data_IF_644906479733
#
_entry.id   IF_644906479733
#
_cell.length_a   1.000
_cell.length_b   1.000
_cell.length_c   1.000
_cell.angle_alpha   90.00
_cell.angle_beta   90.00
_cell.angle_gamma   90.00
#
_symmetry.space_group_name_H-M   'P 1'
#
loop_
_entity.id
_entity.type
_entity.pdbx_description
1 polymer ?
#
# COMPACT_ATOMS: atom_id res chain seq x y z
N UNK A 1 7.23 -29.42 19.95
CA UNK A 1 6.81 -27.95 19.93
C UNK A 1 6.90 -27.63 19.15
N UNK A 2 5.63 -26.75 18.97
CA UNK A 2 4.73 -26.23 18.10
C UNK A 2 5.73 -24.94 17.35
N UNK A 3 5.74 -25.51 15.93
CA UNK A 3 6.78 -24.61 14.91
C UNK A 3 5.71 -23.69 14.11
N UNK A 4 4.66 -23.16 14.69
CA UNK A 4 3.93 -22.31 14.00
C UNK A 4 3.55 -20.57 14.88
N UNK A 5 3.90 -19.65 13.85
CA UNK A 5 3.77 -18.35 14.59
C UNK A 5 2.57 -18.46 15.24
N UNK A 6 1.21 -18.66 14.80
CA UNK A 6 0.01 -18.63 15.27
C UNK A 6 -0.13 -19.12 16.58
N UNK A 7 0.38 -20.20 17.27
CA UNK A 7 0.49 -21.45 18.56
C UNK A 7 1.57 -20.77 19.24
N UNK A 8 2.51 -19.55 19.38
CA UNK A 8 3.42 -19.14 19.91
C UNK A 8 2.49 -18.54 21.39
N UNK A 9 3.55 -18.68 22.54
CA UNK A 9 3.41 -17.85 23.63
C UNK A 9 4.11 -16.74 23.64
N UNK A 10 3.65 -16.06 24.65
CA UNK A 10 4.30 -14.90 24.40
C UNK A 10 5.80 -14.51 24.55
N UNK A 11 6.20 -15.34 25.33
CA UNK A 11 7.81 -15.35 25.13
C UNK A 11 8.65 -15.50 24.57
N UNK A 12 7.89 -17.00 23.88
CA UNK A 12 8.77 -17.41 22.60
C UNK A 12 8.36 -16.42 21.54
N UNK A 13 7.05 -15.76 21.17
CA UNK A 13 7.15 -14.71 20.34
C UNK A 13 7.74 -13.62 20.35
N UNK A 14 7.64 -13.05 21.78
CA UNK A 14 9.23 -11.99 21.70
C UNK A 14 10.57 -12.44 21.45
N UNK A 15 10.93 -13.60 21.89
CA UNK A 15 12.37 -14.30 21.30
C UNK A 15 12.18 -14.46 19.89
N UNK A 16 11.60 -14.95 19.35
CA UNK A 16 11.66 -15.39 17.95
C UNK A 16 11.31 -13.73 17.28
N UNK A 17 10.55 -12.56 17.40
CA UNK A 17 10.87 -11.46 16.71
C UNK A 17 12.08 -10.64 16.95
N UNK A 18 12.71 -11.07 18.37
CA UNK A 18 14.16 -10.66 18.71
C UNK A 18 14.99 -10.84 17.21
N UNK A 19 14.61 -12.03 16.72
CA UNK A 19 16.14 -13.21 16.30
C UNK A 19 16.01 -12.54 14.88
N UNK A 20 14.44 -12.78 14.58
CA UNK A 20 14.03 -12.49 13.12
C UNK A 20 14.81 -11.16 12.75
N UNK A 21 14.33 -10.15 13.31
CA UNK A 21 15.22 -8.76 13.34
C UNK A 21 16.83 -8.83 12.85
N UNK A 22 17.78 -9.68 13.48
CA UNK A 22 18.84 -9.83 12.71
C UNK A 22 19.48 -9.86 11.21
N UNK A 23 17.59 -10.47 10.70
CA UNK A 23 17.89 -11.00 9.14
C UNK A 23 17.00 -10.41 7.98
N UNK A 24 17.46 -10.20 7.18
CA UNK A 24 16.44 -9.70 6.22
C UNK A 24 15.21 -11.07 5.96
N UNK A 25 13.83 -10.78 5.46
CA UNK A 25 13.15 -12.07 5.03
C UNK A 25 13.93 -12.74 3.73
N UNK A 26 14.37 -11.96 2.93
CA UNK A 26 14.88 -12.16 1.76
C UNK A 26 16.19 -13.41 1.84
N UNK A 27 17.30 -13.17 3.09
CA UNK A 27 18.14 -14.21 3.10
C UNK A 27 17.68 -15.29 4.27
N UNK A 28 16.49 -14.61 4.77
CA UNK A 28 15.82 -15.85 5.49
C UNK A 28 15.18 -16.95 4.68
N UNK A 29 14.77 -16.56 3.47
CA UNK A 29 13.75 -16.97 2.72
C UNK A 29 15.07 -18.09 1.86
N UNK A 30 16.18 -17.21 1.52
CA UNK A 30 17.31 -18.02 0.74
C UNK A 30 17.66 -19.11 1.41
N UNK A 31 18.07 -19.07 3.28
CA UNK A 31 18.73 -19.90 3.63
C UNK A 31 17.37 -21.11 3.97
N UNK A 32 16.31 -20.88 4.16
CA UNK A 32 15.18 -21.71 4.44
C UNK A 32 15.17 -22.73 2.89
N UNK A 33 15.42 -22.11 2.18
CA UNK A 33 15.38 -22.61 0.67
C UNK A 33 16.76 -24.03 -0.15
N UNK A 34 17.75 -23.14 0.67
CA UNK A 34 19.04 -24.18 0.32
C UNK A 34 18.55 -24.99 1.75
N UNK A 35 17.93 -25.10 3.02
CA UNK A 35 17.98 -25.91 3.75
C UNK A 35 17.04 -27.45 3.30
N UNK A 36 15.96 -26.52 2.39
CA UNK A 36 14.81 -27.56 2.49
C UNK A 36 15.40 -28.17 1.22
N UNK A 37 16.30 -27.80 0.25
CA UNK A 37 17.00 -28.75 -0.68
C UNK A 37 17.98 -29.86 -0.53
N UNK A 38 18.69 -29.34 0.86
CA UNK A 38 19.48 -30.30 1.60
C UNK A 38 18.60 -31.27 2.15
N UNK A 39 17.55 -31.03 2.70
CA UNK A 39 16.11 -31.76 3.29
C UNK A 39 16.17 -32.90 2.45
N UNK A 40 15.34 -32.48 1.28
CA UNK A 40 14.70 -32.95 0.18
C UNK A 40 15.72 -35.06 0.34
N UNK A 41 16.59 -34.55 0.07
CA UNK A 41 18.11 -35.57 -0.04
C UNK A 41 18.15 -36.57 1.33
N UNK A 42 18.72 -35.68 2.11
CA UNK A 42 19.05 -36.25 3.66
C UNK A 42 18.27 -35.87 4.79
N UNK A 43 16.98 -36.43 4.45
CA UNK A 43 15.74 -36.10 5.21
C UNK A 43 15.86 -37.49 6.15
N UNK A 44 16.24 -38.53 5.69
CA UNK A 44 15.89 -40.15 6.65
C UNK A 44 17.14 -39.96 7.76
N UNK A 45 18.49 -39.97 6.98
CA UNK A 45 19.25 -39.71 7.67
C UNK A 45 19.49 -38.62 9.28
N UNK A 46 18.94 -37.34 8.61
CA UNK A 46 18.64 -36.04 9.76
C UNK A 46 18.01 -36.33 10.82
N UNK A 47 16.90 -37.00 10.13
CA UNK A 47 15.54 -37.60 11.49
C UNK A 47 16.10 -38.25 12.76
N UNK A 48 16.43 -38.91 12.48
CA UNK A 48 17.81 -39.83 13.62
C UNK A 48 18.57 -39.04 14.29
N UNK A 49 18.50 -37.81 14.28
CA UNK A 49 19.80 -36.80 15.06
C UNK A 49 18.91 -35.44 15.12
N UNK A 50 17.74 -35.28 15.37
CA UNK A 50 16.69 -34.70 16.07
C UNK A 50 15.80 -33.71 14.96
N UNK A 51 16.20 -33.81 13.44
CA UNK A 51 15.57 -32.81 12.49
C UNK A 51 14.19 -33.63 12.07
N UNK A 52 13.47 -33.60 12.24
CA UNK A 52 12.37 -34.64 12.23
C UNK A 52 10.93 -34.09 11.07
N UNK A 53 10.27 -35.08 10.44
CA UNK A 53 9.35 -34.79 9.31
C UNK A 53 8.82 -33.08 9.63
N UNK A 54 7.92 -33.25 10.75
CA UNK A 54 7.46 -32.02 11.20
C UNK A 54 7.99 -30.83 11.08
N UNK A 55 9.58 -31.11 11.52
CA UNK A 55 10.16 -29.46 11.48
C UNK A 55 10.56 -29.05 9.98
N UNK A 56 10.82 -29.82 9.42
CA UNK A 56 10.81 -29.88 7.43
C UNK A 56 9.30 -29.44 7.24
N UNK A 57 8.41 -29.88 7.61
CA UNK A 57 7.15 -29.17 7.03
C UNK A 57 7.05 -27.65 7.72
N UNK A 58 7.51 -27.38 8.99
CA UNK A 58 7.11 -26.37 9.25
C UNK A 58 7.88 -24.99 8.84
N UNK A 59 9.46 -25.57 8.24
CA UNK A 59 9.87 -24.61 7.64
C UNK A 59 9.71 -24.68 6.38
N UNK A 60 9.15 -25.53 5.63
CA UNK A 60 8.39 -25.21 3.93
C UNK A 60 7.08 -24.60 4.24
N UNK A 61 6.62 -24.60 5.15
CA UNK A 61 5.40 -23.15 5.65
C UNK A 61 5.84 -22.08 6.13
N UNK A 62 7.11 -22.17 6.87
CA UNK A 62 7.43 -20.38 6.71
C UNK A 62 7.85 -20.05 5.57
N UNK A 63 8.72 -20.97 4.98
CA UNK A 63 9.12 -20.63 3.51
C UNK A 63 7.95 -19.96 2.43
N UNK A 64 7.12 -20.82 2.45
CA UNK A 64 5.83 -20.07 1.75
C UNK A 64 4.86 -18.87 2.39
N UNK A 65 4.99 -18.82 3.93
CA UNK A 65 4.81 -17.29 4.12
C UNK A 65 5.52 -16.26 4.35
N UNK A 66 7.00 -16.42 4.12
CA UNK A 66 7.60 -15.48 3.40
C UNK A 66 7.60 -15.02 2.16
N UNK A 67 7.21 -15.54 1.19
CA UNK A 67 7.46 -16.01 -0.30
C UNK A 67 6.02 -14.82 -0.50
N UNK A 68 4.70 -15.18 0.21
CA UNK A 68 4.02 -14.73 -0.12
C UNK A 68 3.58 -12.79 0.83
N UNK A 69 4.28 -12.95 1.43
CA UNK A 69 4.70 -11.39 2.36
C UNK A 69 5.50 -10.94 1.33
N UNK A 70 6.48 -11.25 0.67
CA UNK A 70 7.54 -10.52 -0.26
C UNK A 70 5.99 -10.20 -1.55
N UNK A 71 5.49 -11.24 -2.14
CA UNK A 71 4.80 -11.13 -2.91
C UNK A 71 3.76 -9.71 -3.12
N UNK A 72 3.12 -9.98 -1.85
CA UNK A 72 2.18 -8.57 -1.18
C UNK A 72 2.98 -7.33 -1.06
N UNK A 73 4.07 -7.80 -0.25
CA UNK A 73 4.89 -5.75 -0.34
C UNK A 73 4.99 -5.50 -1.90
N UNK A 74 5.28 -6.53 -3.07
CA UNK A 74 6.24 -6.10 -4.30
C UNK A 74 4.33 -5.53 -4.78
N UNK A 75 3.42 -5.93 -4.82
CA UNK A 75 2.35 -5.67 -5.35
C UNK A 75 1.68 -4.41 -4.33
N UNK A 76 2.30 -4.31 -3.25
CA UNK A 76 1.63 -3.07 -2.94
C UNK A 76 2.33 -1.80 -3.03
N UNK A 77 4.00 -2.26 -3.22
CA UNK A 77 5.01 -0.85 -4.06
C UNK A 77 4.15 -0.86 -5.19
N UNK A 78 3.51 -1.59 -5.75
CA UNK A 78 3.21 -1.43 -7.29
C UNK A 78 2.17 -0.79 -7.42
N UNK A 79 1.32 -1.44 -7.06
CA UNK A 79 0.08 -0.41 -6.27
C UNK A 79 0.05 1.40 -6.16
N UNK A 80 0.90 1.31 -5.10
CA UNK A 80 1.16 2.47 -4.55
C UNK A 80 1.64 3.31 -5.74
N UNK A 81 2.63 3.22 -6.25
CA UNK A 81 3.31 4.35 -7.25
C UNK A 81 2.35 4.36 -8.11
N UNK A 82 1.17 3.07 -9.02
CA UNK A 82 -0.16 3.82 -9.85
C UNK A 82 -0.56 4.37 -9.16
N UNK A 83 -1.17 3.94 -8.01
CA UNK A 83 -1.89 5.15 -7.50
C UNK A 83 -1.63 6.68 -6.86
N UNK A 84 -0.04 6.88 -7.19
CA UNK A 84 0.01 7.67 -6.51
C UNK A 84 0.02 8.79 -8.55
N UNK A 85 0.30 8.20 -9.28
CA UNK A 85 0.05 8.57 -10.80
C UNK A 85 -1.27 8.87 -11.03
N UNK A 86 -1.94 7.87 -11.02
CA UNK A 86 -3.75 7.93 -11.01
C UNK A 86 -4.40 9.46 -9.87
N UNK A 87 -3.71 9.87 -9.05
CA UNK A 87 -3.76 10.60 -8.09
C UNK A 87 -3.33 11.83 -8.61
N UNK A 88 -1.88 12.36 -8.72
CA UNK A 88 -1.83 13.34 -9.75
C UNK A 88 -2.25 13.44 -10.84
N UNK A 89 -2.57 12.68 -11.57
CA UNK A 89 -3.32 12.95 -12.92
C UNK A 89 -4.84 13.46 -12.49
N UNK A 90 -5.47 12.86 -11.75
CA UNK A 90 -6.96 13.40 -11.33
C UNK A 90 -6.92 14.79 -10.68
N UNK A 91 -5.72 14.93 -9.43
CA UNK A 91 -5.54 16.31 -9.33
C UNK A 91 -5.77 17.67 -10.56
N UNK A 92 -4.14 17.21 -11.62
CA UNK A 92 -4.02 17.95 -12.50
C UNK A 92 -5.67 18.08 -13.66
N UNK A 93 -6.13 17.03 -13.36
CA UNK A 93 -7.58 16.93 -14.15
C UNK A 93 -8.63 18.17 -13.72
N UNK A 94 -8.75 17.90 -12.31
CA UNK A 94 -9.17 18.67 -11.29
C UNK A 94 -9.13 20.32 -10.98
N UNK A 95 -7.94 20.71 -11.33
CA UNK A 95 -7.11 21.91 -11.41
C UNK A 95 -7.72 22.30 -12.96
N UNK A 96 -7.62 21.72 -13.63
CA UNK A 96 -8.01 22.18 -15.79
C UNK A 96 -9.29 22.53 -15.36
N UNK A 97 -10.63 21.74 -14.40
CA UNK A 97 -11.84 21.65 -14.40
C UNK A 97 -11.95 22.88 -13.35
N UNK A 98 -11.55 23.49 -12.58
CA UNK A 98 -11.73 24.45 -11.45
C UNK A 98 -11.51 26.32 -12.64
N UNK A 99 -9.93 25.79 -12.98
CA UNK A 99 -10.19 27.19 -14.31
C UNK A 99 -11.08 27.18 -14.81
N UNK A 100 -11.49 26.29 -16.06
CA UNK A 100 -12.62 26.57 -16.56
C UNK A 100 -14.04 26.95 -15.87
N UNK A 101 -14.32 26.23 -14.57
CA UNK A 101 -15.77 26.52 -13.93
C UNK A 101 -15.31 27.98 -13.53
N UNK A 102 -14.56 28.54 -13.15
CA UNK A 102 -14.11 29.99 -12.88
C UNK A 102 -14.57 31.11 -14.16
N UNK A 103 -13.66 30.25 -15.32
CA UNK A 103 -13.83 31.61 -16.43
C UNK A 103 -15.44 31.83 -16.75
N UNK A 104 -16.31 30.55 -16.59
CA UNK A 104 -17.70 30.35 -16.83
C UNK A 104 -18.20 31.26 -16.08
N UNK A 105 -18.22 31.52 -14.68
CA UNK A 105 -18.39 32.28 -13.30
C UNK A 105 -18.44 33.53 -13.69
N UNK A 106 -17.33 33.69 -13.93
CA UNK A 106 -16.98 35.38 -14.41
C UNK A 106 -17.54 35.89 -15.35
N UNK A 107 -17.78 35.08 -16.39
CA UNK A 107 -18.24 36.19 -17.64
C UNK A 107 -19.98 35.65 -17.33
N UNK A 108 -20.63 34.91 -16.54
CA UNK A 108 -22.01 34.92 -15.85
C UNK A 108 -22.37 36.25 -15.40
N UNK A 109 -21.41 36.28 -14.08
CA UNK A 109 -21.44 37.50 -13.10
C UNK A 109 -21.16 39.11 -13.92
N UNK A 110 -20.77 39.00 -15.13
CA UNK A 110 -20.54 40.32 -16.19
C UNK A 110 -21.88 40.35 -16.91
N UNK A 111 -22.58 39.54 -17.26
CA UNK A 111 -23.74 39.07 -18.05
C UNK A 111 -24.69 39.72 -17.09
N UNK A 112 -24.60 39.33 -15.39
CA UNK A 112 -25.88 39.40 -14.83
C UNK A 112 -25.79 40.98 -14.50
N UNK A 113 -24.54 41.62 -13.93
CA UNK A 113 -24.56 43.01 -13.81
C UNK A 113 -25.05 43.40 -15.21
N UNK A 114 -25.20 43.14 -16.21
CA UNK A 114 -25.73 43.73 -17.51
C UNK A 114 -26.89 43.81 -17.82
N UNK A 115 -27.61 43.22 -17.20
CA UNK A 115 -28.90 42.62 -17.27
C UNK A 115 -29.88 43.74 -16.24
N UNK A 116 -29.01 44.21 -15.24
CA UNK A 116 -29.60 45.45 -14.56
C UNK A 116 -30.31 45.38 -13.64
N UNK A 117 -31.22 44.30 -13.35
CA UNK A 117 -31.76 43.78 -12.04
C UNK A 117 -32.08 43.38 -11.29
N UNK A 118 -32.37 43.65 -9.92
CA UNK A 118 -32.07 43.60 -8.55
C UNK A 118 -31.51 42.33 -8.19
N UNK A 119 -32.39 40.86 -8.54
CA UNK A 119 -31.99 39.62 -8.39
C UNK A 119 -30.55 39.53 -8.83
N UNK A 120 -30.12 39.94 -10.13
CA UNK A 120 -29.41 39.71 -11.37
C UNK A 120 -28.18 39.93 -10.42
N UNK A 121 -28.02 40.96 -10.00
CA UNK A 121 -26.84 42.14 -9.21
C UNK A 121 -26.39 41.76 -7.74
N UNK A 122 -27.76 40.57 -7.18
CA UNK A 122 -27.17 39.91 -5.77
C UNK A 122 -26.89 38.59 -6.37
N UNK A 123 -27.20 37.95 -7.58
CA UNK A 123 -26.64 36.87 -7.98
C UNK A 123 -24.83 37.05 -8.15
N UNK A 124 -24.63 38.25 -9.13
CA UNK A 124 -23.29 38.55 -9.48
C UNK A 124 -22.54 38.94 -8.24
N UNK A 125 -23.65 39.49 -7.31
CA UNK A 125 -22.34 40.05 -6.30
C UNK A 125 -22.09 38.14 -5.23
N UNK A 126 -22.96 37.47 -5.55
CA UNK A 126 -22.45 36.09 -4.65
C UNK A 126 -21.58 35.31 -5.15
N UNK A 127 -21.48 35.10 -6.51
CA UNK A 127 -20.43 34.79 -7.71
C UNK A 127 -19.48 34.90 -7.31
N UNK A 128 -18.94 36.15 -7.46
CA UNK A 128 -17.50 37.02 -7.04
C UNK A 128 -17.18 36.62 -5.48
N UNK A 129 -18.35 36.83 -4.59
CA UNK A 129 -17.45 36.50 -3.05
C UNK A 129 -17.36 34.81 -3.45
N UNK A 130 -17.92 33.83 -4.12
CA UNK A 130 -17.77 32.74 -4.21
C UNK A 130 -16.42 32.51 -4.73
N UNK A 131 -16.44 33.61 -5.50
CA UNK A 131 -14.46 33.30 -6.53
C UNK A 131 -13.52 33.98 -5.71
N UNK A 132 -13.87 34.72 -4.63
CA UNK A 132 -12.68 35.41 -3.96
C UNK A 132 -12.51 34.38 -2.94
N UNK A 133 -13.30 33.42 -2.43
CA UNK A 133 -12.92 32.41 -1.36
C UNK A 133 -11.99 30.97 -1.99
N UNK A 134 -12.26 31.18 -3.52
CA UNK A 134 -11.47 30.07 -4.40
C UNK A 134 -10.13 30.30 -4.39
N UNK A 135 -9.25 30.05 -3.21
CA UNK A 135 -7.41 30.40 -3.68
C UNK A 135 -6.93 29.31 -4.35
N UNK A 136 -5.96 29.49 -4.88
CA UNK A 136 -4.78 28.75 -5.63
C UNK A 136 -4.70 27.37 -4.46
N UNK A 137 -4.96 26.53 -4.20
CA UNK A 137 -4.49 25.84 -3.79
C UNK A 137 -3.33 24.89 -4.23
N UNK A 138 -2.88 24.54 -3.58
CA UNK A 138 -1.37 24.01 -4.01
C UNK A 138 -1.75 22.17 -4.60
N UNK A 139 -1.38 21.54 -4.15
CA UNK A 139 -1.07 19.74 -4.68
C UNK A 139 -1.95 18.62 -3.64
N UNK A 140 -2.74 20.09 -2.50
CA UNK A 140 -3.94 19.50 -1.39
C UNK A 140 -5.34 18.91 -2.19
N UNK A 141 -5.29 17.38 -2.45
CA UNK A 141 -6.49 17.01 -3.10
C UNK A 141 -7.78 17.38 -2.53
N UNK A 142 -7.70 17.54 -0.98
CA UNK A 142 -9.12 17.73 -0.09
C UNK A 142 -9.80 18.81 -0.39
N UNK A 143 -8.54 19.68 -0.48
CA UNK A 143 -8.91 21.51 -0.54
C UNK A 143 -9.23 21.71 -2.02
N UNK A 144 -9.08 21.23 -2.78
CA UNK A 144 -9.18 21.07 -4.44
C UNK A 144 -10.23 20.47 -4.36
N UNK A 145 -10.72 19.48 -3.26
CA UNK A 145 -12.58 18.97 -4.15
C UNK A 145 -13.76 19.74 -3.27
N UNK A 146 -13.06 20.78 -2.13
CA UNK A 146 -13.86 21.68 -1.78
C UNK A 146 -14.58 22.29 -2.92
N UNK A 147 -13.24 23.04 -2.84
CA UNK A 147 -13.91 23.79 -4.03
C UNK A 147 -14.18 23.42 -5.16
N UNK A 148 -14.35 22.37 -6.00
CA UNK A 148 -15.10 22.13 -7.28
C UNK A 148 -16.39 21.91 -6.69
N UNK A 149 -16.91 21.31 -5.18
CA UNK A 149 -17.96 21.07 -4.60
C UNK A 149 -18.61 22.85 -4.80
N UNK A 150 -17.79 23.67 -3.86
CA UNK A 150 -18.03 24.94 -4.15
C UNK A 150 -18.40 25.17 -5.32
N UNK A 151 -17.84 25.26 -6.53
CA UNK A 151 -18.39 25.83 -7.74
C UNK A 151 -19.61 25.26 -8.74
N UNK A 152 -19.76 23.83 -8.01
CA UNK A 152 -20.62 22.84 -8.53
C UNK A 152 -22.20 24.03 -7.58
N UNK A 153 -22.08 23.59 -6.53
CA UNK A 153 -23.03 24.32 -5.77
C UNK A 153 -23.67 26.25 -6.25
N UNK A 154 -22.54 26.74 -6.52
CA UNK A 154 -22.81 28.00 -7.60
C UNK A 154 -23.64 27.95 -9.04
N UNK A 155 -22.82 27.06 -9.52
CA UNK A 155 -23.86 26.55 -10.84
C UNK A 155 -25.29 25.96 -10.60
N UNK A 156 -25.26 25.50 -9.73
CA UNK A 156 -26.71 25.16 -9.03
C UNK A 156 -27.84 25.94 -8.95
N UNK A 157 -27.60 26.85 -9.26
CA UNK A 157 -28.69 28.05 -8.56
C UNK A 157 -29.21 28.47 -9.87
N UNK A 158 -30.82 28.47 -9.42
CA UNK A 158 -31.83 28.82 -10.73
C UNK A 158 -31.38 29.88 -12.12
N UNK A 159 -31.03 30.68 -11.58
CA UNK A 159 -30.70 31.90 -11.97
C UNK A 159 -29.05 32.04 -13.27
N UNK A 160 -28.02 31.54 -11.95
CA UNK A 160 -26.89 31.49 -12.44
C UNK A 160 -26.75 30.23 -13.69
N UNK A 161 -27.84 29.44 -13.40
CA UNK A 161 -27.93 27.99 -14.41
C UNK A 161 -28.49 28.57 -16.21
N UNK A 162 -29.23 29.53 -15.66
CA UNK A 162 -29.88 30.36 -16.97
C UNK A 162 -29.22 30.97 -17.71
N UNK A 163 -28.50 31.75 -17.00
CA UNK A 163 -27.18 32.72 -17.64
C UNK A 163 -25.97 32.20 -17.73
N UNK A 164 -25.62 30.92 -17.73
CA UNK A 164 -24.57 29.85 -18.02
C UNK A 164 -25.00 29.04 -19.07
N UNK A 165 -26.22 28.86 -19.43
CA UNK A 165 -26.70 28.04 -20.57
C UNK A 165 -25.44 28.31 -21.47
N UNK A 166 -25.52 29.22 -22.26
CA UNK A 166 -24.68 29.85 -23.74
C UNK A 166 -23.21 30.06 -23.50
N UNK A 167 -22.95 29.98 -22.21
CA UNK A 167 -21.59 30.54 -21.82
C UNK A 167 -20.91 28.97 -21.29
N UNK A 168 -21.55 27.66 -21.97
CA UNK A 168 -20.80 26.50 -21.76
C UNK A 168 -20.88 25.86 -20.53
N UNK A 169 -21.66 26.37 -19.59
CA UNK A 169 -22.26 26.30 -18.16
C UNK A 169 -22.99 24.86 -17.87
N UNK A 170 -23.78 23.78 -18.81
CA UNK A 170 -23.54 23.10 -18.73
C UNK A 170 -22.54 21.39 -19.13
N UNK A 171 -21.75 21.72 -20.03
CA UNK A 171 -20.73 20.91 -19.96
C UNK A 171 -19.28 21.30 -18.95
N UNK A 172 -19.60 22.38 -18.21
CA UNK A 172 -18.70 22.66 -16.79
C UNK A 172 -19.40 21.97 -15.78
N UNK A 173 -20.20 22.33 -15.94
CA UNK A 173 -21.15 20.75 -14.60
C UNK A 173 -20.71 19.74 -14.52
N UNK A 174 -21.28 19.09 -15.99
CA UNK A 174 -20.68 17.94 -16.30
C UNK A 174 -19.46 17.60 -16.06
N UNK A 175 -18.54 18.01 -16.09
CA UNK A 175 -17.01 17.91 -16.04
C UNK A 175 -16.26 18.45 -14.56
N UNK A 176 -17.45 19.24 -13.91
CA UNK A 176 -16.99 19.35 -12.26
C UNK A 176 -17.62 18.12 -11.44
N UNK A 177 -18.74 17.32 -11.98
CA UNK A 177 -19.06 16.42 -11.15
C UNK A 177 -17.99 15.36 -11.13
N UNK A 178 -17.52 15.13 -12.89
CA UNK A 178 -16.88 13.71 -13.45
C UNK A 178 -15.72 14.02 -12.01
N UNK A 179 -15.25 15.45 -12.57
CA UNK A 179 -13.46 15.76 -11.35
C UNK A 179 -13.82 15.70 -9.92
N UNK A 180 -14.95 15.87 -9.22
CA UNK A 180 -15.04 15.73 -8.07
C UNK A 180 -15.61 14.22 -8.04
N UNK A 181 -16.52 13.19 -8.30
CA UNK A 181 -16.21 11.89 -8.07
C UNK A 181 -14.83 11.17 -8.44
N UNK A 182 -14.05 11.30 -9.66
CA UNK A 182 -12.74 10.90 -9.81
C UNK A 182 -11.95 11.19 -8.69
N UNK A 183 -11.53 12.43 -8.07
CA UNK A 183 -11.11 12.74 -7.32
C UNK A 183 -11.18 11.79 -5.61
N UNK A 184 -12.58 12.29 -5.49
CA UNK A 184 -12.92 11.61 -3.77
C UNK A 184 -12.22 10.04 -4.02
N UNK A 185 -12.76 9.08 -5.40
CA UNK A 185 -12.22 7.78 -5.63
C UNK A 185 -11.20 7.45 -5.19
N UNK A 186 -9.95 8.49 -5.90
CA UNK A 186 -8.46 8.28 -5.96
C UNK A 186 -7.83 8.57 -4.69
N UNK A 187 -8.57 9.33 -3.99
CA UNK A 187 -8.28 9.85 -2.59
C UNK A 187 -8.33 8.92 -1.28
N UNK A 188 -9.51 8.15 -1.38
CA UNK A 188 -9.74 6.81 -1.13
C UNK A 188 -9.06 5.65 -1.05
N UNK A 189 -9.10 5.20 -2.62
CA UNK A 189 -7.48 4.41 -2.83
C UNK A 189 -6.29 4.53 -2.19
N UNK A 190 -5.67 6.33 -1.99
CA UNK A 190 -4.57 6.86 -1.97
C UNK A 190 -4.40 6.05 -0.15
N UNK A 191 -5.68 6.21 0.60
CA UNK A 191 -5.67 6.42 2.20
C UNK A 191 -5.23 4.73 2.54
N UNK A 192 -5.82 3.89 1.47
CA UNK A 192 -5.53 2.62 2.45
C UNK A 192 -4.56 1.78 1.90
N UNK A 193 -2.79 3.00 1.86
CA UNK A 193 -2.24 2.05 1.95
C UNK A 193 -1.90 1.96 2.95
N UNK A 194 -1.67 1.07 3.87
CA UNK A 194 -1.01 0.24 4.92
C UNK A 194 -0.64 1.02 6.58
N UNK A 195 -1.14 0.19 7.55
CA UNK A 195 -0.21 0.40 8.72
C UNK A 195 0.93 -1.09 8.72
N UNK A 196 2.23 -0.29 8.63
CA UNK A 196 3.40 -1.34 8.20
C UNK A 196 3.60 -2.27 9.45
N UNK A 197 3.22 -1.80 10.78
CA UNK A 197 4.03 -2.24 11.62
C UNK A 197 3.40 -3.49 12.26
N UNK A 198 2.37 -3.79 12.08
CA UNK A 198 1.65 -5.11 12.75
C UNK A 198 2.05 -6.41 12.02
N UNK A 199 2.20 -5.68 10.64
CA UNK A 199 2.51 -6.67 9.66
C UNK A 199 4.13 -6.97 9.42
N UNK A 200 5.40 -6.16 9.87
CA UNK A 200 6.90 -6.76 9.72
C UNK A 200 6.59 -7.04 11.58
N UNK A 201 6.26 -7.27 12.86
CA UNK A 201 6.52 -8.16 13.94
C UNK A 201 5.72 -9.26 13.07
N UNK A 202 5.18 -9.52 12.54
CA UNK A 202 4.92 -10.72 12.32
C UNK A 202 5.90 -11.76 11.08
N UNK A 203 5.94 -10.64 10.27
CA UNK A 203 7.51 -10.98 9.88
C UNK A 203 8.70 -11.51 10.10
N UNK A 204 8.99 -10.35 11.45
CA UNK A 204 10.07 -10.69 12.07
C UNK A 204 9.97 -12.11 12.92
N UNK A 205 9.27 -12.12 13.43
CA UNK A 205 8.77 -13.72 14.02
C UNK A 205 8.57 -14.80 13.17
N UNK A 206 8.40 -14.58 11.61
CA UNK A 206 8.37 -15.89 10.83
C UNK A 206 9.92 -16.26 10.53
N UNK A 207 10.72 -14.71 10.45
CA UNK A 207 12.38 -14.78 10.19
C UNK A 207 12.57 -16.15 10.89
N UNK A 208 12.15 -15.26 12.47
CA UNK A 208 13.00 -15.39 13.92
C UNK A 208 12.57 -17.47 13.86
N UNK A 209 11.41 -18.03 13.55
CA UNK A 209 10.98 -19.39 13.70
C UNK A 209 12.12 -20.12 12.67
N UNK A 210 11.87 -19.49 11.25
CA UNK A 210 12.97 -19.90 9.93
C UNK A 210 14.48 -20.34 10.56
N UNK A 211 14.95 -18.96 10.97
CA UNK A 211 16.48 -19.41 11.08
C UNK A 211 16.72 -20.39 12.39
N UNK A 212 16.15 -19.99 13.59
CA UNK A 212 15.64 -21.72 14.30
C UNK A 212 15.75 -22.71 14.02
N UNK A 213 14.40 -22.97 12.50
CA UNK A 213 14.43 -24.26 12.05
C UNK A 213 15.76 -24.51 11.09
N UNK A 214 16.58 -24.06 10.66
CA UNK A 214 17.75 -23.77 10.05
C UNK A 214 18.62 -23.95 10.55
N UNK A 215 19.00 -23.16 12.02
CA UNK A 215 19.81 -23.63 12.75
C UNK A 215 19.98 -25.46 13.48
N UNK A 216 18.39 -25.44 13.63
CA UNK A 216 18.50 -27.09 14.39
C UNK A 216 19.01 -28.03 12.90
N UNK A 217 18.21 -27.63 11.78
CA UNK A 217 18.62 -28.92 10.93
C UNK A 217 20.24 -28.39 10.52
N UNK A 218 21.22 -27.56 10.86
CA UNK A 218 22.30 -27.77 10.85
C UNK A 218 23.28 -28.63 11.94
N UNK A 219 22.67 -28.03 13.29
CA UNK A 219 23.00 -29.26 14.24
C UNK A 219 23.02 -30.58 14.15
N UNK A 220 22.11 -31.03 13.68
CA UNK A 220 21.33 -32.47 13.12
C UNK A 220 22.25 -33.21 12.34
N UNK A 221 22.49 -32.24 11.03
CA UNK A 221 23.43 -32.67 10.23
C UNK A 221 24.66 -32.96 10.46
N UNK A 222 24.99 -32.06 11.63
CA UNK A 222 26.52 -32.05 12.08
C UNK A 222 26.76 -32.88 12.87
N UNK A 223 25.59 -33.71 13.80
CA UNK A 223 25.63 -35.07 14.67
C UNK A 223 25.77 -35.96 13.58
N UNK A 224 24.95 -36.16 12.42
CA UNK A 224 24.85 -36.95 11.73
C UNK A 224 26.48 -36.93 10.72
N UNK A 225 26.72 -36.13 10.14
CA UNK A 225 28.11 -36.49 9.38
C UNK A 225 29.40 -36.35 10.18
N UNK A 226 29.07 -36.51 11.97
CA UNK A 226 30.10 -37.06 12.56
C UNK A 226 30.08 -38.45 12.72
N UNK A 227 28.76 -38.75 13.41
CA UNK A 227 28.14 -39.89 13.48
C UNK A 227 28.83 -41.05 12.27
N UNK A 228 28.18 -40.69 11.14
CA UNK A 228 28.68 -41.49 9.82
C UNK A 228 29.91 -41.23 8.79
N UNK A 229 30.61 -40.80 9.69
CA UNK A 229 31.73 -40.07 8.38
C UNK A 229 31.79 -39.29 7.32
N UNK A 230 30.52 -38.65 6.91
CA UNK A 230 30.23 -38.23 5.70
C UNK A 230 30.14 -36.39 5.98
N UNK A 231 31.25 -35.83 5.74
CA UNK A 231 31.62 -34.87 5.87
C UNK A 231 30.87 -33.64 5.11
N UNK A 232 30.20 -34.28 3.86
CA UNK A 232 29.92 -33.32 2.53
C UNK A 232 27.98 -33.61 3.35
N UNK A 233 27.77 -33.86 4.38
CA UNK A 233 26.40 -34.09 4.61
C UNK A 233 26.48 -32.39 5.65
N UNK A 234 27.60 -32.34 6.74
CA UNK A 234 27.25 -31.12 7.46
C UNK A 234 27.77 -30.00 6.29
N UNK A 235 28.09 -30.17 4.95
CA UNK A 235 28.05 -28.65 4.13
C UNK A 235 27.24 -28.85 3.54
N UNK A 236 26.49 -29.29 2.97
CA UNK A 236 24.91 -29.22 2.69
C UNK A 236 23.74 -28.47 3.39
N UNK A 237 23.94 -28.44 4.80
CA UNK A 237 23.47 -27.91 5.43
C UNK A 237 24.36 -26.46 6.16
N UNK A 238 24.92 -25.67 5.63
CA UNK A 238 25.91 -24.62 5.69
C UNK A 238 24.67 -23.47 5.80
N UNK A 239 25.06 -22.48 6.94
CA UNK A 239 24.04 -21.50 6.87
C UNK A 239 24.74 -20.40 6.34
N UNK A 240 24.54 -20.25 5.22
CA UNK A 240 26.00 -19.30 4.13
C UNK A 240 24.92 -17.83 4.25
N UNK A 241 23.63 -18.12 3.97
CA UNK A 241 22.65 -17.17 3.77
C UNK A 241 22.55 -16.16 4.95
N UNK A 242 22.85 -16.79 6.34
CA UNK A 242 22.43 -15.85 7.35
C UNK A 242 23.88 -15.30 8.05
N UNK A 243 24.70 -15.93 7.76
CA UNK A 243 25.84 -15.70 8.16
C UNK A 243 27.19 -15.35 7.07
N UNK A 244 26.88 -13.86 6.70
CA UNK A 244 27.73 -13.35 5.57
C UNK A 244 28.78 -12.69 6.70
#
# INVERSE_FOLDING_TARGET
MIWDSENLTPEVRRRMHGLGRQFTSEQTRNQATATLQAYAVHKDTIAEYGFGPEMGEALQSNSNKLQKADLTKLNAKAGGKNTSVQLRQSVRKAKKTRRRAVGVLRAVADNLDQAGTKPEAEAATEIRSTLEKIVPTGDDATSLQTELETLEGTFAKPLVAEHAKNLGGPGTVVALQEAISELKAKVAAHKKGVPLHMEQETLDVIDGLTATLCRHARAAARAAASDLEQPALAKDFELTHLYY
#
